data_IF_260388858779
#
_entry.id   IF_260388858779
#
_cell.length_a   1.000
_cell.length_b   1.000
_cell.length_c   1.000
_cell.angle_alpha   90.00
_cell.angle_beta   90.00
_cell.angle_gamma   90.00
#
_symmetry.space_group_name_H-M   'P 1'
#
loop_
_entity.id
_entity.type
_entity.pdbx_description
1 polymer ?
#
# COMPACT_ATOMS: atom_id res chain seq x y z
N UNK A 1 -32.87 -13.59 8.84
CA UNK A 1 -32.02 -12.92 7.65
C UNK A 1 -31.64 -11.50 8.21
N UNK A 2 -30.59 -11.34 8.51
CA UNK A 2 -30.08 -9.52 8.52
C UNK A 2 -30.08 -9.22 6.93
N UNK A 3 -31.11 -8.13 6.59
CA UNK A 3 -30.89 -7.65 5.37
C UNK A 3 -29.59 -7.05 4.71
N UNK A 4 -29.32 -7.73 3.67
CA UNK A 4 -27.61 -7.41 2.87
C UNK A 4 -28.12 -5.87 3.02
N UNK A 5 -26.88 -4.95 3.51
CA UNK A 5 -26.40 -3.70 3.39
C UNK A 5 -26.61 -3.12 1.81
N UNK A 6 -27.06 -1.95 1.71
CA UNK A 6 -27.26 -1.88 0.26
C UNK A 6 -25.04 -1.10 0.28
N UNK A 7 -24.82 -1.77 -0.85
CA UNK A 7 -23.30 -1.10 -1.00
C UNK A 7 -23.33 0.26 -1.99
N UNK A 8 -22.48 0.94 -1.43
CA UNK A 8 -22.18 1.84 -1.75
C UNK A 8 -21.28 1.86 -3.13
N UNK A 9 -21.13 2.19 -4.73
CA UNK A 9 -20.24 1.97 -5.66
C UNK A 9 -18.90 3.29 -5.50
N UNK A 10 -20.02 4.75 -5.08
CA UNK A 10 -18.92 5.44 -5.06
C UNK A 10 -18.22 5.75 -4.03
N UNK A 11 -18.16 4.56 -3.19
CA UNK A 11 -16.95 4.73 -2.22
C UNK A 11 -15.98 3.76 -2.73
N UNK A 12 -16.71 2.71 -3.02
CA UNK A 12 -15.68 1.50 -3.45
C UNK A 12 -14.69 2.23 -4.87
N UNK A 13 -15.25 2.84 -5.55
CA UNK A 13 -14.25 3.98 -6.78
C UNK A 13 -13.33 4.86 -5.42
N UNK A 14 -13.74 5.58 -4.86
CA UNK A 14 -13.12 6.16 -4.32
C UNK A 14 -12.05 5.61 -3.21
N UNK A 15 -12.44 4.78 -2.70
CA UNK A 15 -10.84 3.47 -1.79
C UNK A 15 -9.67 2.99 -2.48
N UNK A 16 -10.59 2.98 -4.00
CA UNK A 16 -9.32 1.98 -4.57
C UNK A 16 -8.89 3.31 -5.34
N UNK A 17 -9.51 4.40 -5.65
CA UNK A 17 -8.38 5.38 -6.09
C UNK A 17 -7.42 6.02 -4.93
N UNK A 18 -7.80 6.02 -3.88
CA UNK A 18 -6.96 6.45 -2.73
C UNK A 18 -5.64 5.40 -2.16
N UNK A 19 -6.40 4.16 -2.36
CA UNK A 19 -5.06 3.32 -2.51
C UNK A 19 -3.92 2.47 -3.27
N UNK A 20 -4.85 3.08 -4.78
CA UNK A 20 -3.52 3.51 -5.85
C UNK A 20 -2.75 4.49 -5.64
N UNK A 21 -3.57 6.21 -5.02
CA UNK A 21 -2.80 7.26 -4.70
C UNK A 21 -1.92 7.19 -4.14
N UNK A 22 -2.20 6.33 -2.58
CA UNK A 22 -1.22 6.17 -1.65
C UNK A 22 -0.07 5.33 -1.93
N UNK A 23 -0.21 4.49 -2.89
CA UNK A 23 1.05 3.22 -3.31
C UNK A 23 1.68 4.43 -4.43
N UNK A 24 1.21 5.43 -5.48
CA UNK A 24 1.97 5.76 -6.35
C UNK A 24 2.74 7.17 -5.95
N UNK A 25 2.25 7.69 -4.90
CA UNK A 25 3.12 8.62 -4.12
C UNK A 25 4.60 7.94 -3.52
N UNK A 26 4.44 7.53 -3.79
CA UNK A 26 6.13 6.11 -2.88
C UNK A 26 7.32 6.73 -4.62
N UNK A 27 6.42 6.52 -5.11
CA UNK A 27 6.99 6.75 -6.88
C UNK A 27 7.11 8.02 -7.30
N UNK A 28 6.31 8.85 -7.47
CA UNK A 28 6.18 10.11 -7.44
C UNK A 28 6.78 10.87 -6.52
N UNK A 29 6.89 11.16 -5.31
CA UNK A 29 6.88 12.44 -4.49
C UNK A 29 8.35 12.53 -4.08
N UNK A 30 9.11 11.45 -3.69
CA UNK A 30 10.81 11.23 -3.33
C UNK A 30 11.63 11.46 -4.48
N UNK A 31 11.26 11.40 -5.97
CA UNK A 31 11.72 11.44 -7.01
C UNK A 31 11.82 12.52 -8.31
N UNK A 32 10.42 12.97 -8.14
CA UNK A 32 10.23 14.25 -9.05
C UNK A 32 10.62 15.47 -8.56
N UNK A 33 10.59 15.75 -7.14
CA UNK A 33 10.47 16.83 -6.02
C UNK A 33 11.45 16.78 -5.62
N UNK A 34 12.29 15.69 -5.65
CA UNK A 34 13.94 15.32 -4.61
C UNK A 34 15.07 16.09 -5.43
N UNK A 35 15.51 17.19 -5.64
CA UNK A 35 16.40 17.79 -6.14
C UNK A 35 17.40 18.11 -5.25
N UNK A 36 18.43 16.83 -5.24
CA UNK A 36 19.77 17.22 -4.23
C UNK A 36 20.79 17.77 -5.19
N UNK A 37 21.07 19.23 -4.52
CA UNK A 37 22.02 19.89 -5.91
C UNK A 37 23.41 19.07 -5.73
N UNK A 38 23.91 18.35 -4.71
CA UNK A 38 25.11 17.51 -4.91
C UNK A 38 24.78 15.81 -5.50
N UNK A 39 23.45 15.82 -5.58
CA UNK A 39 22.94 14.43 -6.72
C UNK A 39 22.53 14.89 -7.95
N UNK A 40 23.28 15.00 -8.42
CA UNK A 40 22.69 15.96 -10.00
C UNK A 40 23.05 15.02 -11.15
N UNK A 41 22.52 13.58 -10.55
CA UNK A 41 22.29 12.34 -11.69
C UNK A 41 20.91 12.76 -12.19
N UNK A 42 20.75 13.16 -13.40
CA UNK A 42 19.68 13.60 -14.05
C UNK A 42 18.55 12.77 -13.89
N UNK A 43 17.27 13.51 -14.16
CA UNK A 43 15.81 12.50 -14.12
C UNK A 43 16.16 11.40 -15.08
N UNK A 44 16.57 11.10 -15.80
CA UNK A 44 16.56 9.95 -16.28
C UNK A 44 17.11 8.81 -15.41
N UNK A 45 17.90 8.56 -14.59
CA UNK A 45 18.99 7.55 -13.94
C UNK A 45 18.08 7.04 -12.95
N UNK A 46 16.89 7.96 -12.80
CA UNK A 46 15.94 7.72 -11.55
C UNK A 46 14.73 6.83 -12.20
N UNK A 47 14.60 6.61 -13.25
CA UNK A 47 13.71 5.92 -13.90
C UNK A 47 14.15 3.79 -14.14
N UNK A 48 14.78 3.33 -13.05
CA UNK A 48 15.10 2.06 -13.20
C UNK A 48 14.39 1.16 -12.78
N UNK A 49 14.05 0.00 -12.72
CA UNK A 49 13.57 -1.35 -12.26
C UNK A 49 12.91 -1.02 -10.95
N UNK A 50 13.73 -0.56 -9.89
CA UNK A 50 14.10 -0.58 -8.20
C UNK A 50 12.76 0.70 -8.39
N UNK A 51 12.67 1.61 -8.58
CA UNK A 51 11.25 2.39 -8.92
C UNK A 51 10.26 1.83 -8.92
N UNK A 52 9.96 0.60 -9.81
CA UNK A 52 8.77 -0.10 -10.06
C UNK A 52 8.50 -1.24 -8.67
N UNK A 53 9.67 -1.59 -8.27
CA UNK A 53 9.51 -2.55 -7.01
C UNK A 53 8.55 -1.99 -6.25
N UNK A 54 8.09 -0.87 -5.34
CA UNK A 54 7.12 -0.60 -4.53
C UNK A 54 5.88 -1.28 -4.86
N UNK A 55 5.81 -0.58 -6.27
CA UNK A 55 4.21 -1.19 -6.53
C UNK A 55 3.76 -2.39 -7.30
N UNK A 56 5.13 -3.30 -7.39
CA UNK A 56 5.19 -4.57 -7.98
C UNK A 56 4.75 -5.36 -6.25
N UNK A 57 5.74 -4.90 -5.65
CA UNK A 57 5.54 -5.48 -4.31
C UNK A 57 4.21 -5.07 -3.66
N UNK A 58 3.23 -4.19 -3.85
CA UNK A 58 1.84 -4.07 -2.95
C UNK A 58 0.99 -4.16 -4.10
N UNK A 59 1.37 -4.51 -5.59
CA UNK A 59 0.53 -5.34 -6.28
C UNK A 59 0.36 -7.01 -5.98
N UNK A 60 1.72 -7.48 -5.76
CA UNK A 60 1.67 -9.05 -5.06
C UNK A 60 1.48 -9.25 -3.95
N UNK A 61 1.62 -8.39 -2.80
CA UNK A 61 1.08 -8.10 -1.68
C UNK A 61 -0.81 -8.72 -1.50
N UNK A 62 -1.06 -7.28 -2.59
CA UNK A 62 -2.47 -7.35 -2.77
C UNK A 62 -3.31 -8.88 -2.77
N UNK A 63 -2.61 -9.39 -4.12
CA UNK A 63 -2.47 -10.60 -4.63
C UNK A 63 -2.98 -11.57 -3.49
N UNK A 64 -1.83 -11.56 -3.34
CA UNK A 64 -1.35 -12.69 -2.06
C UNK A 64 -2.66 -12.80 -1.20
N UNK A 65 -3.18 -11.21 -0.78
CA UNK A 65 -4.35 -11.35 0.46
C UNK A 65 -5.31 -11.78 -0.69
N UNK A 66 -5.99 -11.51 -1.89
CA UNK A 66 -7.09 -12.06 -2.37
C UNK A 66 -7.52 -13.10 -2.81
N UNK A 67 -6.27 -13.65 -2.86
CA UNK A 67 -6.13 -15.51 -3.43
C UNK A 67 -5.92 -16.31 -2.67
N UNK A 68 -5.29 -16.11 -1.11
CA UNK A 68 -4.79 -16.83 -0.78
C UNK A 68 -5.50 -16.75 1.08
N UNK A 69 -4.78 -15.67 1.47
CA UNK A 69 -5.04 -15.26 2.72
C UNK A 69 -6.92 -15.06 3.09
N UNK A 70 -7.67 -14.43 2.23
CA UNK A 70 -9.09 -14.19 2.48
C UNK A 70 -10.05 -15.87 2.07
N UNK A 71 -9.16 -16.56 1.46
CA UNK A 71 -9.66 -18.02 1.73
C UNK A 71 -9.66 -18.79 3.08
N UNK A 72 -8.40 -18.35 3.42
CA UNK A 72 -7.61 -19.16 4.76
C UNK A 72 -8.45 -19.07 5.39
N UNK A 73 -8.84 -17.32 6.04
CA UNK A 73 -9.86 -16.50 7.22
C UNK A 73 -10.94 -17.08 7.12
N UNK A 74 -11.85 -16.57 5.61
CA UNK A 74 -13.21 -17.28 5.56
C UNK A 74 -14.25 -16.18 6.09
N UNK A 75 -13.55 -14.99 6.62
CA UNK A 75 -14.50 -14.01 6.89
C UNK A 75 -15.83 -13.59 6.36
N UNK A 76 -17.16 -13.27 6.85
CA UNK A 76 -18.29 -13.22 6.00
C UNK A 76 -18.34 -11.63 5.78
N UNK A 77 -18.64 -10.85 4.66
CA UNK A 77 -18.92 -9.52 4.34
C UNK A 77 -20.27 -9.15 5.24
N UNK A 78 -20.31 -7.88 5.38
CA UNK A 78 -21.27 -7.59 5.89
C UNK A 78 -22.91 -7.83 5.64
N UNK A 79 -23.75 -8.75 6.01
CA UNK A 79 -24.57 -9.01 5.99
C UNK A 79 -24.71 -10.52 5.02
N UNK A 80 -23.91 -10.72 5.46
CA UNK A 80 -23.52 -12.43 3.98
C UNK A 80 -23.74 -13.35 5.31
N UNK A 81 -24.26 -14.71 5.07
CA UNK A 81 -24.24 -15.87 6.20
C UNK A 81 -23.76 -17.27 5.31
N UNK A 82 -23.73 -18.11 5.25
CA UNK A 82 -23.77 -19.44 5.31
C UNK A 82 -25.26 -19.52 4.45
N UNK A 83 -26.18 -19.04 4.32
CA UNK A 83 -26.94 -19.68 3.78
C UNK A 83 -27.37 -18.33 2.24
N UNK A 84 -26.40 -17.74 2.09
CA UNK A 84 -26.81 -16.99 1.13
C UNK A 84 -25.26 -16.04 0.57
N UNK A 85 -24.31 -17.21 0.85
CA UNK A 85 -22.87 -17.26 0.25
C UNK A 85 -22.70 -17.81 -1.47
N UNK A 86 -22.45 -16.97 -1.99
CA UNK A 86 -22.89 -17.28 -3.34
C UNK A 86 -23.96 -16.50 -4.33
N UNK A 87 -24.77 -16.27 -3.39
CA UNK A 87 -25.66 -15.07 -3.42
C UNK A 87 -24.76 -13.54 -4.59
N UNK A 88 -25.59 -12.92 -5.10
CA UNK A 88 -25.07 -11.18 -5.43
C UNK A 88 -24.92 -10.80 -4.16
N UNK A 89 -23.85 -9.82 -3.97
CA UNK A 89 -22.99 -9.13 -3.19
C UNK A 89 -22.38 -10.17 -2.05
N UNK A 90 -22.71 -11.37 -1.97
CA UNK A 90 -21.98 -12.43 -0.79
C UNK A 90 -20.96 -13.67 -1.70
N UNK A 91 -20.60 -13.06 -3.16
CA UNK A 91 -19.59 -14.16 -4.25
C UNK A 91 -18.16 -14.27 -3.40
N UNK A 92 -17.87 -13.57 -2.62
CA UNK A 92 -16.61 -13.79 -1.98
C UNK A 92 -16.36 -13.29 -0.47
N UNK A 93 -15.45 -13.71 0.07
CA UNK A 93 -15.19 -13.34 1.84
C UNK A 93 -14.65 -11.93 2.00
N UNK A 94 -15.31 -11.19 3.10
CA UNK A 94 -14.46 -10.33 3.54
C UNK A 94 -13.65 -10.09 4.24
N UNK A 95 -12.98 -10.82 4.76
CA UNK A 95 -11.86 -10.61 5.49
C UNK A 95 -10.47 -11.18 4.84
N UNK A 96 -9.28 -10.98 4.93
CA UNK A 96 -9.23 -9.13 5.17
C UNK A 96 -9.19 -8.20 4.12
N UNK A 97 -9.75 -6.95 4.49
CA UNK A 97 -9.80 -5.96 3.05
C UNK A 97 -8.81 -5.58 2.50
N UNK A 98 -9.29 -6.25 1.16
CA UNK A 98 -7.93 -6.30 0.12
C UNK A 98 -7.71 -5.15 0.10
N UNK A 99 -8.39 -3.40 -0.10
CA UNK A 99 -8.12 -2.39 0.16
C UNK A 99 -7.17 -1.75 1.61
N UNK A 100 -8.17 -2.47 2.47
CA UNK A 100 -7.12 -2.01 3.49
C UNK A 100 -5.80 -2.30 3.71
N UNK A 101 -5.59 -3.70 3.11
CA UNK A 101 -4.55 -4.65 3.46
C UNK A 101 -3.30 -3.75 2.41
N UNK A 102 -4.12 -3.41 0.89
CA UNK A 102 -3.05 -2.60 0.36
C UNK A 102 -2.26 -1.21 0.66
N UNK A 103 -3.54 -0.57 1.26
CA UNK A 103 -3.37 0.81 1.55
C UNK A 103 -2.40 0.67 3.00
N UNK A 104 -2.87 -0.23 4.16
CA UNK A 104 -1.23 -0.73 5.31
C UNK A 104 -0.23 -0.94 4.63
N UNK A 105 -0.29 -1.94 3.73
CA UNK A 105 0.72 -2.28 3.05
C UNK A 105 2.15 -1.74 2.51
N UNK A 106 1.57 -0.20 1.35
CA UNK A 106 1.89 1.05 1.28
C UNK A 106 2.66 1.73 2.64
N UNK A 107 1.77 1.98 3.27
CA UNK A 107 2.44 2.78 4.55
C UNK A 107 3.18 2.17 4.58
N UNK A 108 3.44 0.68 5.14
CA UNK A 108 4.32 -0.14 5.98
C UNK A 108 5.33 -0.16 5.41
N UNK A 109 5.35 -0.79 3.75
CA UNK A 109 6.95 0.14 3.23
C UNK A 109 7.28 1.33 3.06
N UNK A 110 6.42 2.33 2.79
CA UNK A 110 7.13 3.33 2.70
C UNK A 110 8.03 3.84 4.34
N UNK A 111 7.10 3.68 5.54
CA UNK A 111 7.86 3.91 6.81
C UNK A 111 9.04 3.07 7.06
N UNK A 112 9.32 1.77 6.18
CA UNK A 112 10.62 1.28 6.15
C UNK A 112 11.25 1.90 5.67
N UNK A 113 11.15 2.15 4.38
CA UNK A 113 11.92 2.88 3.31
C UNK A 113 12.59 4.34 4.10
N UNK A 114 11.37 5.06 4.25
CA UNK A 114 12.02 5.96 4.47
C UNK A 114 13.01 6.11 6.55
N UNK A 115 12.72 5.24 6.97
CA UNK A 115 13.57 5.08 8.45
C UNK A 115 15.01 4.50 8.19
N UNK A 116 15.33 3.49 6.97
CA UNK A 116 16.45 2.77 6.39
C UNK A 116 17.01 3.76 5.68
N UNK A 117 16.38 5.19 4.67
CA UNK A 117 16.92 5.95 3.83
C UNK A 117 17.40 7.32 5.00
N UNK A 118 16.62 7.55 5.94
CA UNK A 118 17.08 8.39 7.02
C UNK A 118 18.52 7.63 8.12
N UNK A 119 18.07 6.73 8.45
CA UNK A 119 18.98 6.45 9.20
C UNK A 119 20.52 5.62 8.57
N UNK A 120 20.08 5.11 7.77
CA UNK A 120 21.42 4.55 6.73
C UNK A 120 22.62 5.51 5.81
N UNK A 121 21.55 5.68 4.74
CA UNK A 121 21.68 6.70 3.86
C UNK A 121 21.59 8.37 4.23
N UNK A 122 20.92 8.65 4.87
CA UNK A 122 21.11 10.37 4.98
C UNK A 122 21.80 10.80 5.74
N UNK A 123 22.51 10.06 6.84
CA UNK A 123 23.17 10.42 8.18
C UNK A 123 22.59 10.67 9.29
N UNK A 124 20.96 10.33 9.03
CA UNK A 124 20.15 11.08 9.99
C UNK A 124 19.48 12.38 9.60
N UNK A 125 19.39 12.70 8.50
CA UNK A 125 18.97 13.83 7.81
C UNK A 125 17.34 13.79 7.00
N UNK A 126 16.61 14.04 7.84
CA UNK A 126 15.35 14.14 7.18
C UNK A 126 15.08 14.46 6.24
N UNK A 127 14.54 14.17 4.82
CA UNK A 127 14.38 14.43 3.80
C UNK A 127 12.75 15.05 3.54
N UNK A 128 12.04 16.15 3.90
CA UNK A 128 10.71 16.16 4.05
C UNK A 128 10.03 15.89 2.81
N UNK A 129 10.02 15.88 1.14
CA UNK A 129 9.86 15.47 0.11
C UNK A 129 9.65 13.67 0.50
N UNK A 130 10.97 13.02 1.11
CA UNK A 130 10.62 11.29 1.14
C UNK A 130 9.90 11.42 2.55
N UNK A 131 9.21 12.16 3.12
CA UNK A 131 8.60 12.32 4.20
C UNK A 131 7.05 12.51 3.73
N UNK A 132 6.61 13.42 3.35
CA UNK A 132 5.55 13.31 2.49
C UNK A 132 5.21 12.03 1.85
N UNK A 133 6.02 11.91 1.08
CA UNK A 133 5.88 10.76 -0.33
C UNK A 133 5.44 9.40 -0.01
N UNK A 134 6.75 9.14 1.28
CA UNK A 134 6.78 7.48 1.76
C UNK A 134 5.80 7.54 3.39
N UNK A 135 5.36 8.36 3.73
CA UNK A 135 4.67 8.19 5.05
C UNK A 135 3.63 8.95 5.41
N UNK A 136 3.56 10.25 4.74
CA UNK A 136 2.10 11.24 5.24
C UNK A 136 1.09 11.13 4.02
N UNK A 137 1.61 11.16 3.00
CA UNK A 137 0.37 10.52 1.49
C UNK A 137 0.00 9.00 2.05
N UNK A 138 0.49 7.98 1.66
CA UNK A 138 0.40 6.84 2.21
C UNK A 138 -0.59 6.60 3.41
N UNK A 139 -0.07 7.57 4.38
CA UNK A 139 -1.70 7.17 5.42
C UNK A 139 -2.58 8.04 5.69
N UNK A 140 -2.50 9.27 4.95
CA UNK A 140 -4.05 10.16 4.63
C UNK A 140 -4.33 9.10 3.72
N UNK A 141 -4.48 8.90 2.91
CA UNK A 141 -5.03 7.41 1.65
C UNK A 141 -5.27 6.55 2.31
N UNK A 142 -4.65 5.99 2.92
CA UNK A 142 -5.15 4.75 3.76
C UNK A 142 -6.02 4.59 4.92
N UNK A 143 -5.99 6.12 5.38
CA UNK A 143 -7.47 6.16 6.53
C UNK A 143 -8.33 6.45 5.44
N UNK A 144 -8.61 7.39 4.40
CA UNK A 144 -9.74 7.33 3.20
C UNK A 144 -10.15 6.32 3.20
N UNK A 145 -9.46 5.09 3.01
CA UNK A 145 -9.46 4.00 1.96
C UNK A 145 -10.12 2.95 3.07
N UNK A 146 -9.74 3.44 4.34
CA UNK A 146 -10.07 2.30 5.74
C UNK A 146 -11.65 2.70 5.93
N UNK A 147 -11.52 4.60 6.28
CA UNK A 147 -12.93 5.06 6.58
C UNK A 147 -14.23 4.36 5.50
N UNK A 148 -13.64 4.71 4.07
CA UNK A 148 -14.42 4.96 2.75
C UNK A 148 -14.93 3.04 2.74
N UNK A 149 -14.23 1.96 2.89
CA UNK A 149 -14.64 0.64 3.33
C UNK A 149 -16.19 0.38 4.00
N UNK A 150 -15.35 1.05 5.42
CA UNK A 150 -16.94 0.68 6.15
C UNK A 150 -17.74 2.05 5.99
N UNK A 151 -17.99 2.96 5.90
CA UNK A 151 -19.05 3.84 5.61
C UNK A 151 -19.48 3.43 4.42
N UNK A 152 -18.98 2.82 3.11
CA UNK A 152 -19.94 1.92 2.24
C UNK A 152 -20.31 0.61 2.07
N UNK A 153 -20.36 0.20 3.31
CA UNK A 153 -20.72 -1.00 3.70
C UNK A 153 -20.43 -2.04 3.17
N UNK A 154 -19.16 -1.99 2.67
CA UNK A 154 -18.31 -2.93 2.53
C UNK A 154 -17.99 -3.90 2.94
N UNK A 155 -17.09 -3.55 4.02
CA UNK A 155 -16.67 -3.91 4.75
C UNK A 155 -17.13 -3.82 6.43
N UNK A 156 -16.80 -5.02 7.62
CA UNK A 156 -16.61 -4.63 9.04
C UNK A 156 -15.71 -4.25 9.41
N UNK A 157 -15.73 -3.23 10.56
CA UNK A 157 -15.36 -2.20 11.20
C UNK A 157 -13.30 -3.37 11.28
N UNK A 158 -13.62 -4.33 11.95
CA UNK A 158 -12.71 -5.49 12.32
C UNK A 158 -12.14 -5.91 10.77
N UNK A 159 -12.96 -5.97 9.87
CA UNK A 159 -11.97 -6.75 8.81
C UNK A 159 -10.81 -5.55 8.15
N UNK A 160 -11.45 -4.51 7.84
CA UNK A 160 -10.85 -3.29 7.81
C UNK A 160 -9.47 -3.03 8.45
N UNK A 161 -9.70 -2.79 10.05
CA UNK A 161 -8.44 -2.66 10.93
C UNK A 161 -7.43 -4.12 11.21
N UNK A 162 -7.98 -5.20 10.67
CA UNK A 162 -7.09 -6.52 10.59
C UNK A 162 -6.45 -6.22 9.35
N UNK A 163 -6.72 -6.13 8.36
CA UNK A 163 -6.85 -5.49 6.81
C UNK A 163 -5.02 -4.47 7.01
N UNK A 164 -5.53 -3.47 7.37
CA UNK A 164 -4.53 -2.51 7.28
C UNK A 164 -3.76 -2.77 8.25
N UNK A 165 -3.93 -3.48 9.59
CA UNK A 165 -2.22 -4.00 10.36
C UNK A 165 -1.64 -5.17 9.75
N UNK A 166 -2.21 -5.92 9.11
CA UNK A 166 -1.37 -7.01 8.88
C UNK A 166 -1.04 -6.76 7.57
N UNK A 167 -1.21 -5.70 6.19
CA UNK A 167 -0.45 -4.81 5.54
C UNK A 167 0.04 -3.97 6.03
N UNK A 168 -0.26 -2.99 7.00
CA UNK A 168 1.16 -3.08 7.30
C UNK A 168 2.49 -3.59 7.91
N UNK A 169 2.58 -4.43 8.29
CA UNK A 169 3.10 -5.56 8.73
C UNK A 169 3.97 -6.30 7.63
N UNK A 170 3.60 -7.17 6.54
CA UNK A 170 3.82 -6.73 5.57
C UNK A 170 4.38 -6.41 4.83
N UNK A 171 4.01 -4.89 4.58
CA UNK A 171 4.60 -3.69 3.63
C UNK A 171 5.48 -3.31 4.47
N UNK A 172 5.72 -3.74 6.24
CA UNK A 172 7.30 -2.85 6.36
C UNK A 172 8.46 -4.12 6.22
N UNK A 173 8.00 -5.32 6.48
CA UNK A 173 8.92 -6.34 6.51
C UNK A 173 9.39 -6.27 5.05
N UNK A 174 8.60 -6.07 3.49
CA UNK A 174 8.99 -5.79 2.51
C UNK A 174 9.89 -4.49 2.06
N UNK A 175 9.78 -3.74 2.80
CA UNK A 175 10.11 -2.26 2.65
C UNK A 175 11.62 -2.28 2.92
N UNK A 176 11.45 -2.90 4.40
CA UNK A 176 12.82 -3.39 5.02
C UNK A 176 13.73 -3.99 3.86
N UNK A 177 13.53 -5.35 3.63
CA UNK A 177 14.06 -5.84 2.93
C UNK A 177 14.61 -5.37 1.36
N UNK A 178 13.49 -4.91 1.03
CA UNK A 178 13.99 -3.54 -0.31
C UNK A 178 15.18 -3.05 -0.15
N UNK A 179 15.17 -1.75 1.03
CA UNK A 179 15.78 -1.01 1.57
C UNK A 179 17.43 -1.38 1.63
N UNK A 180 17.54 -2.79 2.44
CA UNK A 180 18.66 -3.13 2.86
C UNK A 180 19.42 -3.98 2.26
N UNK A 181 18.93 -4.77 1.17
CA UNK A 181 19.46 -5.11 -0.23
C UNK A 181 19.70 -3.82 -1.15
N UNK A 182 19.00 -2.71 -1.19
CA UNK A 182 19.47 -2.12 -2.38
C UNK A 182 21.09 -1.74 -2.22
N UNK A 183 21.52 -1.47 -3.34
CA UNK A 183 22.69 -0.77 -3.27
C UNK A 183 22.72 0.94 -3.19
N UNK A 184 23.74 2.11 -2.75
CA UNK A 184 23.15 3.19 -2.66
C UNK A 184 23.41 3.95 -3.96
N UNK A 185 24.71 3.10 -4.99
CA UNK A 185 24.93 3.85 -6.33
C UNK A 185 23.38 3.50 -7.12
N UNK A 186 22.79 2.54 -6.69
CA UNK A 186 20.95 2.07 -7.83
C UNK A 186 20.60 3.84 -7.36
N UNK A 187 20.75 4.10 -8.91
CA UNK A 187 19.79 5.71 -8.98
C UNK A 187 20.73 6.84 -9.59
N UNK A 188 22.06 6.31 -9.43
CA UNK A 188 23.38 7.31 -9.57
C UNK A 188 23.94 6.59 -11.04
N UNK A 189 23.79 5.24 -11.69
CA UNK A 189 25.15 5.08 -12.51
C UNK A 189 24.31 4.76 -13.89
N UNK A 190 22.69 4.98 -13.84
CA UNK A 190 22.05 5.01 -14.76
C UNK A 190 21.99 3.84 -15.40
N UNK A 191 22.08 2.51 -14.45
CA UNK A 191 21.86 1.39 -14.89
C UNK A 191 20.45 1.25 -14.88
N UNK A 192 19.66 0.35 -15.78
CA UNK A 192 18.38 0.25 -15.56
C UNK A 192 17.99 -0.82 -14.82
N UNK A 193 18.81 -2.06 -14.60
CA UNK A 193 18.57 -2.83 -13.59
C UNK A 193 19.68 -2.80 -12.62
N UNK A 194 19.48 -2.08 -11.86
CA UNK A 194 20.39 -1.73 -10.08
C UNK A 194 19.86 -2.50 -8.87
N UNK A 195 19.93 -3.34 -8.34
CA UNK A 195 19.44 -3.72 -6.68
C UNK A 195 20.55 -3.70 -5.98
#
# INVERSE_FOLDING_TARGET
MSPIPNRDSTWDTVTTVTMLAGAGSQLLMPRIFYSDPEVTVGWKARWHVSVLAPVMTMTALAALNEYSLKGAFQGQRPGCDATNFGLQNCETYGMMSTQSFAGGAALGHGVAVFVVDTLKWSGGRVNGYALAGDVITPFVFGMITAIGRGVGNWETPGEVAVGGLVGLGFGFLSGMAYTLLQRPECGYTGNLICW
#
